data_IF_963910826230
#
_entry.id   IF_963910826230
#
_cell.length_a   1.000
_cell.length_b   1.000
_cell.length_c   1.000
_cell.angle_alpha   90.00
_cell.angle_beta   90.00
_cell.angle_gamma   90.00
#
_symmetry.space_group_name_H-M   'P 1'
#
loop_
_entity.id
_entity.type
_entity.pdbx_description
1 polymer ?
#
# COMPACT_ATOMS: atom_id res chain seq x y z
N UNK A 1 0.00 -26.18 0.45
CA UNK A 1 -0.83 -27.46 0.27
C UNK A 1 -1.93 -26.04 -0.80
N UNK A 2 -2.64 -24.86 0.08
CA UNK A 2 -3.28 -23.86 -0.68
C UNK A 2 -2.46 -23.04 -1.76
N UNK A 3 -1.18 -22.42 -1.68
CA UNK A 3 0.03 -22.25 -2.76
C UNK A 3 -0.31 -22.80 -3.67
N UNK A 4 -0.29 -23.89 -4.06
CA UNK A 4 0.34 -25.02 -5.00
C UNK A 4 -1.32 -25.08 -5.92
N UNK A 5 -2.39 -24.85 -4.79
CA UNK A 5 -4.02 -24.85 -5.94
C UNK A 5 -4.17 -23.51 -6.39
N UNK A 6 -3.79 -22.42 -6.35
CA UNK A 6 -3.76 -20.81 -6.53
C UNK A 6 -2.73 -20.52 -7.38
N UNK A 7 -1.40 -21.69 -7.61
CA UNK A 7 -0.75 -21.06 -8.60
C UNK A 7 0.25 -19.87 -8.03
N UNK A 8 0.31 -19.39 -6.60
CA UNK A 8 0.60 -18.13 -5.86
C UNK A 8 2.35 -18.68 -5.88
N UNK A 9 3.07 -16.97 -6.32
CA UNK A 9 4.68 -17.54 -6.27
C UNK A 9 4.90 -17.75 -4.43
N UNK A 10 5.33 -18.61 -3.95
CA UNK A 10 6.12 -19.20 -2.80
C UNK A 10 8.02 -19.19 -2.86
N UNK A 11 8.19 -19.24 -1.33
CA UNK A 11 9.65 -18.32 -1.22
C UNK A 11 10.56 -20.23 -1.70
N UNK A 12 9.75 -21.53 -1.50
CA UNK A 12 10.55 -22.84 -2.27
C UNK A 12 11.24 -22.34 -3.61
N UNK A 13 10.56 -20.92 -4.26
CA UNK A 13 11.16 -21.33 -5.84
C UNK A 13 12.75 -19.74 -5.71
N UNK A 14 13.02 -19.59 -4.23
CA UNK A 14 13.45 -18.15 -4.29
C UNK A 14 14.57 -18.78 -3.03
N UNK A 15 15.02 -19.63 -2.95
CA UNK A 15 15.84 -20.43 -1.88
C UNK A 15 17.23 -19.45 -1.61
N UNK A 16 17.87 -18.61 -2.40
CA UNK A 16 19.00 -17.88 -2.64
C UNK A 16 17.91 -16.52 -1.61
N UNK A 17 17.03 -16.28 -2.07
CA UNK A 17 16.63 -15.10 -1.17
C UNK A 17 16.36 -15.16 0.42
N UNK A 18 15.77 -16.60 0.72
CA UNK A 18 15.70 -17.04 1.56
C UNK A 18 17.23 -17.08 2.03
N UNK A 19 18.36 -17.56 1.69
CA UNK A 19 19.60 -17.52 2.30
C UNK A 19 19.79 -16.21 2.87
N UNK A 20 19.70 -15.26 1.90
CA UNK A 20 20.58 -13.73 2.02
C UNK A 20 19.28 -13.27 3.06
N UNK A 21 18.19 -13.54 3.02
CA UNK A 21 17.07 -12.60 4.62
C UNK A 21 17.63 -13.52 5.79
N UNK A 22 18.29 -14.61 5.21
CA UNK A 22 18.17 -14.91 6.69
C UNK A 22 19.73 -14.60 7.16
N UNK A 23 20.73 -14.60 6.28
CA UNK A 23 22.07 -14.26 6.28
C UNK A 23 22.19 -13.19 7.24
N UNK A 24 21.18 -11.89 6.60
CA UNK A 24 20.69 -10.88 7.09
C UNK A 24 20.56 -10.81 9.09
N UNK A 25 19.24 -11.56 9.19
CA UNK A 25 18.80 -11.56 10.29
C UNK A 25 19.76 -12.35 11.20
N UNK A 26 20.48 -13.07 10.91
CA UNK A 26 21.59 -13.55 11.57
C UNK A 26 22.98 -12.56 12.08
N UNK A 27 23.11 -11.79 11.25
CA UNK A 27 24.05 -10.90 11.46
C UNK A 27 23.61 -9.48 12.06
N UNK A 28 22.36 -9.81 12.47
CA UNK A 28 21.73 -8.45 13.19
C UNK A 28 21.91 -8.34 14.57
N UNK A 29 21.96 -7.37 15.52
CA UNK A 29 21.69 -6.86 16.61
C UNK A 29 20.79 -7.48 17.49
N UNK A 30 19.58 -7.33 16.79
CA UNK A 30 18.32 -7.72 17.09
C UNK A 30 17.93 -9.25 17.68
N UNK A 31 19.04 -9.89 16.72
CA UNK A 31 18.85 -11.66 16.90
C UNK A 31 19.75 -11.99 17.92
N UNK A 32 20.86 -11.10 18.29
CA UNK A 32 22.25 -11.17 18.91
C UNK A 32 21.40 -11.10 20.29
N UNK A 33 20.77 -10.42 20.51
CA UNK A 33 20.27 -9.42 22.03
C UNK A 33 18.78 -10.68 21.97
N UNK A 34 17.76 -11.02 21.21
CA UNK A 34 17.24 -11.91 21.36
C UNK A 34 17.90 -13.52 21.98
N UNK A 35 18.97 -13.97 21.17
CA UNK A 35 19.74 -15.27 21.74
C UNK A 35 20.56 -14.69 23.19
N UNK A 36 20.50 -13.56 23.79
CA UNK A 36 21.12 -13.50 24.70
C UNK A 36 20.35 -13.39 26.03
N UNK A 37 19.33 -13.42 26.15
CA UNK A 37 18.05 -12.97 27.21
C UNK A 37 17.99 -14.46 27.44
N UNK A 38 18.34 -15.30 26.71
CA UNK A 38 17.84 -16.73 27.19
C UNK A 38 16.82 -17.12 27.77
N UNK A 39 15.65 -16.31 27.85
CA UNK A 39 14.36 -16.19 28.07
C UNK A 39 13.64 -17.08 26.69
N UNK A 40 13.01 -18.22 26.68
CA UNK A 40 12.03 -18.48 25.74
C UNK A 40 10.46 -18.48 26.59
N UNK A 41 9.63 -18.23 25.52
CA UNK A 41 8.69 -18.27 25.96
C UNK A 41 7.40 -17.34 24.72
N UNK A 42 6.15 -17.86 25.05
CA UNK A 42 5.22 -17.43 23.26
C UNK A 42 5.73 -15.71 23.44
N UNK A 43 6.08 -15.40 24.37
CA UNK A 43 5.70 -13.63 24.67
C UNK A 43 7.23 -13.29 24.60
N UNK A 44 8.34 -13.92 24.97
CA UNK A 44 9.16 -13.45 24.42
C UNK A 44 9.69 -13.23 22.77
N UNK A 45 9.76 -14.63 22.42
CA UNK A 45 9.49 -15.43 20.99
C UNK A 45 8.62 -14.39 19.81
N UNK A 46 7.53 -13.85 20.80
CA UNK A 46 6.95 -12.92 19.49
C UNK A 46 7.40 -11.35 19.34
N UNK A 47 7.77 -10.81 20.75
CA UNK A 47 8.54 -9.49 20.59
C UNK A 47 9.78 -9.56 19.86
N UNK A 48 10.60 -10.53 19.77
CA UNK A 48 11.54 -10.85 19.07
C UNK A 48 11.17 -10.69 17.47
N UNK A 49 10.38 -11.93 17.17
CA UNK A 49 9.56 -12.16 15.76
C UNK A 49 9.47 -10.06 15.43
N UNK A 50 8.53 -10.34 16.27
CA UNK A 50 7.94 -8.22 15.88
C UNK A 50 9.19 -7.40 15.48
N UNK A 51 10.29 -7.28 16.35
CA UNK A 51 11.57 -6.29 16.05
C UNK A 51 11.84 -6.84 14.71
N UNK A 52 12.65 -8.38 14.94
CA UNK A 52 13.67 -8.59 13.55
C UNK A 52 12.47 -8.05 12.29
N UNK A 53 10.86 -8.51 12.33
CA UNK A 53 10.12 -8.36 10.61
C UNK A 53 10.15 -6.88 11.06
N UNK A 54 10.22 -6.15 11.85
CA UNK A 54 9.58 -4.30 11.73
C UNK A 54 11.55 -3.83 11.42
N UNK A 55 12.48 -4.45 12.19
CA UNK A 55 13.90 -3.28 11.89
C UNK A 55 14.59 -4.15 11.06
N UNK A 56 14.58 -5.30 11.20
CA UNK A 56 15.16 -6.27 10.03
C UNK A 56 15.09 -6.69 8.78
N UNK A 57 13.91 -7.36 8.31
CA UNK A 57 13.67 -7.86 7.33
C UNK A 57 12.48 -7.16 6.81
N UNK A 58 11.79 -6.16 7.03
CA UNK A 58 10.66 -5.24 5.96
C UNK A 58 11.51 -3.90 5.69
N UNK A 59 13.19 -3.46 6.32
CA UNK A 59 13.20 -2.79 5.63
C UNK A 59 14.50 -3.07 4.90
N UNK A 60 15.05 -4.50 4.52
CA UNK A 60 15.84 -4.96 3.70
C UNK A 60 15.83 -4.94 1.99
N UNK A 61 16.62 -4.12 1.82
CA UNK A 61 16.58 -3.69 0.45
C UNK A 61 16.35 -4.96 -0.78
N UNK A 62 17.21 -6.27 -0.25
CA UNK A 62 17.30 -6.91 -1.18
C UNK A 62 15.51 -7.69 -0.77
N UNK A 63 14.96 -7.80 -0.23
CA UNK A 63 13.90 -8.55 -0.08
C UNK A 63 12.88 -7.42 -1.12
N UNK A 64 12.99 -5.87 -1.10
CA UNK A 64 12.68 -4.74 -2.18
C UNK A 64 12.73 -5.04 -3.55
N UNK A 65 14.01 -5.37 -3.35
CA UNK A 65 14.69 -5.86 -5.32
C UNK A 65 13.63 -7.07 -5.57
N UNK A 66 13.38 -7.91 -5.14
CA UNK A 66 13.07 -9.41 -5.17
C UNK A 66 11.60 -9.15 -5.30
N UNK A 67 10.70 -8.69 -4.78
CA UNK A 67 9.46 -8.33 -4.99
C UNK A 67 9.60 -7.54 -6.78
N UNK A 68 9.81 -6.44 -6.55
CA UNK A 68 10.14 -5.38 -7.74
C UNK A 68 10.23 -6.13 -9.09
N UNK A 69 11.19 -7.11 -8.97
CA UNK A 69 11.73 -8.23 -10.06
C UNK A 69 10.29 -9.00 -10.27
N UNK A 70 9.52 -9.97 -9.39
CA UNK A 70 8.89 -10.73 -9.63
C UNK A 70 7.08 -10.27 -9.45
N UNK A 71 6.93 -8.79 -9.09
CA UNK A 71 5.73 -8.27 -9.46
C UNK A 71 5.89 -6.54 -9.13
N UNK A 72 6.20 -5.91 -10.49
CA UNK A 72 6.12 -4.55 -10.25
C UNK A 72 5.43 -3.66 -9.69
N UNK A 73 4.34 -3.88 -9.80
CA UNK A 73 3.05 -3.16 -9.78
C UNK A 73 2.59 -3.59 -7.91
N UNK A 74 3.27 -4.27 -7.27
CA UNK A 74 3.78 -4.89 -5.57
C UNK A 74 4.16 -3.89 -4.96
N UNK A 75 5.50 -3.07 -5.68
CA UNK A 75 6.34 -1.72 -5.23
C UNK A 75 5.59 -1.10 -4.15
N UNK A 76 4.06 -0.58 -4.45
CA UNK A 76 2.96 0.57 -4.30
C UNK A 76 2.24 -0.40 -3.26
N UNK A 77 2.37 -1.39 -2.89
CA UNK A 77 1.74 -2.30 -2.00
C UNK A 77 2.31 -2.80 -0.95
N UNK A 78 3.84 -2.52 -1.23
CA UNK A 78 4.69 -3.30 0.26
C UNK A 78 4.55 -3.06 1.68
N UNK A 79 4.40 -1.61 1.81
CA UNK A 79 4.23 -0.97 2.84
C UNK A 79 3.23 -1.18 3.79
N UNK A 80 1.94 -1.40 2.47
CA UNK A 80 0.57 -1.89 3.34
C UNK A 80 0.65 -3.07 3.77
N UNK A 81 1.33 -4.37 2.76
CA UNK A 81 1.66 -5.63 3.46
C UNK A 81 2.44 -5.88 4.53
N UNK A 82 3.56 -5.15 4.93
CA UNK A 82 4.30 -4.82 5.99
C UNK A 82 3.67 -4.44 7.44
N UNK A 83 2.58 -3.31 7.26
CA UNK A 83 1.56 -2.74 8.26
C UNK A 83 0.71 -4.17 8.64
N UNK A 84 0.39 -4.50 7.47
CA UNK A 84 -0.64 -6.19 7.65
C UNK A 84 0.30 -7.12 8.59
N UNK A 85 0.92 -7.49 8.19
CA UNK A 85 2.10 -8.33 8.67
C UNK A 85 2.65 -7.92 10.06
N UNK A 86 2.82 -6.74 10.41
CA UNK A 86 3.40 -6.54 11.77
C UNK A 86 2.26 -6.84 12.68
N UNK A 87 0.98 -6.22 12.20
CA UNK A 87 -0.42 -6.03 12.80
C UNK A 87 -0.65 -7.07 13.10
N UNK A 88 -1.15 -8.58 12.35
CA UNK A 88 -1.13 -9.47 12.81
C UNK A 88 -0.21 -10.54 13.57
N UNK A 89 1.31 -10.01 13.89
CA UNK A 89 1.95 -10.70 14.64
C UNK A 89 1.83 -9.61 16.12
N UNK A 90 1.24 -8.75 16.37
CA UNK A 90 1.32 -8.02 17.45
C UNK A 90 -0.28 -8.79 17.96
N UNK A 91 -1.20 -9.10 17.31
CA UNK A 91 -2.44 -9.35 17.90
C UNK A 91 -2.39 -10.99 17.65
N UNK A 92 -1.23 -11.74 17.62
CA UNK A 92 -1.26 -13.15 17.46
C UNK A 92 -1.10 -13.38 19.42
N UNK A 93 -1.95 -14.41 19.70
CA UNK A 93 -1.76 -14.92 21.06
C UNK A 93 -1.68 -16.84 21.09
N UNK A 94 -1.05 -16.69 21.72
CA UNK A 94 -0.48 -18.68 22.36
C UNK A 94 -1.42 -19.80 21.85
N UNK A 95 -2.96 -19.28 21.62
CA UNK A 95 -4.06 -20.02 21.36
C UNK A 95 -4.85 -19.61 20.28
N UNK A 96 -3.96 -18.77 19.50
CA UNK A 96 -4.41 -18.75 18.09
C UNK A 96 -4.43 -19.89 17.14
N UNK A 97 -5.87 -19.98 16.75
CA UNK A 97 -5.70 -20.82 16.10
C UNK A 97 -4.59 -21.06 14.40
N UNK A 98 -3.39 -21.29 14.11
CA UNK A 98 -2.90 -21.47 12.75
C UNK A 98 -3.60 -21.14 11.99
N UNK A 99 -4.69 -21.45 11.63
CA UNK A 99 -6.04 -21.43 10.11
C UNK A 99 -6.32 -19.99 10.06
N UNK A 100 -6.28 -19.41 11.54
CA UNK A 100 -7.05 -17.72 11.75
C UNK A 100 -5.75 -17.06 11.97
N UNK A 101 -4.98 -17.26 11.25
CA UNK A 101 -4.04 -16.35 10.84
C UNK A 101 -4.15 -15.50 9.41
N UNK A 102 -5.60 -15.24 9.56
CA UNK A 102 -6.03 -14.22 8.75
C UNK A 102 -5.82 -12.98 8.54
N UNK A 103 -4.77 -12.78 7.16
CA UNK A 103 -4.64 -11.14 7.36
C UNK A 103 -5.52 -10.52 7.28
N UNK A 104 -5.69 -9.75 8.22
CA UNK A 104 -6.73 -8.12 8.91
C UNK A 104 -7.04 -7.81 7.47
N UNK A 105 -8.03 -7.52 7.35
CA UNK A 105 -8.93 -6.44 6.21
C UNK A 105 -7.99 -6.00 5.37
N UNK A 106 -7.65 -5.04 4.44
CA UNK A 106 -6.76 -4.40 3.41
C UNK A 106 -7.36 -2.93 4.17
N UNK A 107 -9.06 -2.81 4.65
CA UNK A 107 -10.00 -1.80 4.67
C UNK A 107 -10.26 -1.98 6.15
N UNK A 108 -9.89 -0.65 6.36
CA UNK A 108 -10.65 -0.53 8.02
C UNK A 108 -11.85 -1.13 8.38
N UNK A 109 -13.18 -0.85 7.29
CA UNK A 109 -14.17 -1.06 7.32
C UNK A 109 -14.94 -1.12 6.25
N UNK A 110 -16.33 -1.35 5.93
CA UNK A 110 -16.79 -1.14 4.70
C UNK A 110 -17.11 -0.46 4.48
N UNK A 111 -17.13 0.38 5.13
CA UNK A 111 -17.30 1.98 4.82
C UNK A 111 -16.06 2.74 3.64
N UNK A 112 -14.89 2.01 4.29
CA UNK A 112 -13.66 2.33 3.40
C UNK A 112 -13.83 1.47 1.96
N UNK A 113 -14.17 0.73 1.73
CA UNK A 113 -14.36 -0.73 0.58
C UNK A 113 -15.25 -0.07 0.26
N UNK A 114 -16.47 0.45 0.39
CA UNK A 114 -17.89 1.32 -0.41
C UNK A 114 -17.03 2.53 -1.48
N UNK A 115 -16.24 3.06 -0.51
CA UNK A 115 -15.68 4.43 -0.86
C UNK A 115 -15.15 4.02 -2.06
N UNK A 116 -14.38 2.87 -2.16
CA UNK A 116 -13.20 3.40 -3.35
C UNK A 116 -14.09 2.55 -4.41
N UNK A 117 -14.84 1.79 -4.42
CA UNK A 117 -16.11 1.35 -5.25
C UNK A 117 -17.03 2.35 -5.78
N UNK A 118 -17.63 3.26 -4.80
CA UNK A 118 -18.40 4.37 -5.12
C UNK A 118 -17.92 5.95 -6.28
N UNK A 119 -16.60 6.06 -5.40
CA UNK A 119 -15.66 6.83 -6.58
C UNK A 119 -15.49 6.57 -7.97
N UNK A 120 -15.00 5.25 -7.67
CA UNK A 120 -14.83 5.02 -9.17
C UNK A 120 -16.24 4.60 -10.21
N UNK A 121 -16.97 4.03 -9.22
CA UNK A 121 -18.40 3.92 -10.38
C UNK A 121 -19.24 5.05 -10.61
N UNK A 122 -18.59 6.34 -9.90
CA UNK A 122 -19.62 7.94 -9.88
C UNK A 122 -18.56 8.52 -10.89
N UNK A 123 -16.87 8.32 -11.54
CA UNK A 123 -16.33 8.60 -12.06
C UNK A 123 -16.74 8.10 -13.27
N UNK A 124 -16.41 6.67 -13.80
CA UNK A 124 -16.85 5.94 -14.55
C UNK A 124 -18.42 6.21 -15.35
N UNK A 125 -19.51 6.96 -14.41
CA UNK A 125 -20.46 7.03 -14.93
C UNK A 125 -21.19 8.43 -15.49
N UNK A 126 -20.25 9.45 -14.63
CA UNK A 126 -20.57 10.89 -14.54
C UNK A 126 -18.91 11.31 -15.89
N UNK A 127 -18.20 10.66 -16.18
CA UNK A 127 -16.76 10.66 -17.58
C UNK A 127 -16.85 11.89 -18.07
N UNK A 128 -18.31 12.17 -19.05
CA UNK A 128 -18.95 13.47 -19.66
C UNK A 128 -18.60 14.72 -19.17
N UNK A 129 -20.06 14.77 -17.76
CA UNK A 129 -19.67 15.81 -17.55
C UNK A 129 -18.98 16.14 -16.36
N UNK A 130 -17.77 15.11 -15.66
CA UNK A 130 -16.65 15.88 -15.22
C UNK A 130 -15.62 16.63 -15.93
N UNK A 131 -15.26 15.63 -17.04
CA UNK A 131 -14.79 16.10 -18.78
C UNK A 131 -15.01 17.79 -18.89
N UNK A 132 -16.31 18.00 -18.92
CA UNK A 132 -16.97 18.92 -19.25
C UNK A 132 -16.46 20.47 -18.02
N UNK A 133 -16.45 20.15 -16.65
CA UNK A 133 -15.93 21.03 -15.72
C UNK A 133 -14.68 20.89 -15.54
N UNK A 134 -13.87 20.30 -16.42
CA UNK A 134 -12.34 20.64 -16.35
C UNK A 134 -12.14 21.92 -17.57
N UNK A 135 -13.42 21.41 -18.68
CA UNK A 135 -12.91 22.46 -19.64
C UNK A 135 -12.97 24.14 -18.95
N UNK A 136 -13.82 23.95 -18.30
CA UNK A 136 -13.86 25.49 -17.88
C UNK A 136 -13.19 25.93 -17.05
N UNK A 137 -12.12 25.06 -16.66
CA UNK A 137 -10.98 25.51 -15.35
C UNK A 137 -9.92 25.93 -16.12
N UNK A 138 -9.62 25.31 -17.39
CA UNK A 138 -8.39 24.81 -17.59
C UNK A 138 -8.43 25.89 -19.40
N UNK A 139 -8.72 26.99 -19.64
CA UNK A 139 -9.08 27.66 -20.45
C UNK A 139 -8.17 27.95 -22.03
N UNK A 140 -6.68 27.58 -21.19
CA UNK A 140 -5.51 27.71 -22.09
C UNK A 140 -4.91 26.22 -22.37
N UNK A 141 -5.39 25.41 -21.92
CA UNK A 141 -5.12 23.84 -22.03
C UNK A 141 -5.79 23.51 -23.37
N UNK A 142 -5.18 22.60 -24.09
CA UNK A 142 -5.88 21.80 -25.16
C UNK A 142 -5.84 20.33 -24.67
N UNK A 143 -7.32 19.35 -24.10
CA UNK A 143 -7.09 18.12 -23.62
C UNK A 143 -6.58 17.19 -24.10
N UNK A 144 -5.84 17.40 -25.32
CA UNK A 144 -5.00 16.63 -25.37
C UNK A 144 -3.54 16.64 -25.28
N UNK A 145 -3.26 18.00 -24.55
CA UNK A 145 -1.81 17.94 -23.61
C UNK A 145 -1.61 17.67 -22.32
N UNK A 146 -2.92 17.66 -21.65
CA UNK A 146 -3.07 17.30 -20.16
C UNK A 146 -2.59 15.63 -20.14
N UNK A 147 -1.85 15.62 -19.04
CA UNK A 147 -1.45 14.01 -18.67
C UNK A 147 -2.38 13.18 -18.39
N UNK A 148 -2.41 12.13 -19.01
CA UNK A 148 -3.67 11.10 -19.00
C UNK A 148 -3.76 10.88 -17.40
N UNK A 149 -2.56 10.65 -16.17
CA UNK A 149 -3.15 10.79 -14.87
C UNK A 149 -3.65 11.84 -14.63
N UNK A 150 -3.08 13.01 -14.69
CA UNK A 150 -3.81 14.27 -14.20
C UNK A 150 -4.99 14.17 -14.59
N UNK A 151 -5.52 13.91 -16.06
CA UNK A 151 -6.89 13.57 -16.15
C UNK A 151 -7.76 13.01 -14.80
N UNK A 152 -7.16 11.51 -14.74
CA UNK A 152 -7.87 10.94 -13.98
C UNK A 152 -7.82 11.20 -12.33
N UNK A 153 -6.58 11.80 -12.02
CA UNK A 153 -7.24 12.77 -10.66
C UNK A 153 -7.77 13.43 -10.46
N UNK A 154 -7.41 14.27 -11.68
CA UNK A 154 -8.36 15.91 -11.45
C UNK A 154 -9.93 15.14 -11.20
N UNK A 155 -10.33 14.18 -12.69
CA UNK A 155 -11.80 13.96 -12.55
C UNK A 155 -12.37 13.16 -11.12
N UNK A 156 -11.20 12.02 -10.37
CA UNK A 156 -11.58 11.63 -9.28
C UNK A 156 -11.54 12.20 -8.11
N UNK A 157 -11.10 13.72 -7.70
CA UNK A 157 -10.92 14.78 -7.24
C UNK A 157 -12.25 15.95 -6.80
N UNK A 158 -12.80 16.09 -8.18
CA UNK A 158 -13.67 17.08 -8.68
C UNK A 158 -14.97 15.82 -8.44
N UNK A 159 -15.12 14.27 -8.26
CA UNK A 159 -16.23 13.35 -8.20
C UNK A 159 -16.02 13.19 -6.57
N UNK A 160 -15.31 13.25 -5.99
CA UNK A 160 -15.25 13.54 -4.14
C UNK A 160 -16.05 14.46 -4.06
N UNK A 161 -15.45 15.60 -4.61
CA UNK A 161 -15.99 16.93 -4.05
C UNK A 161 -17.65 17.13 -4.53
N UNK A 162 -17.80 17.03 -5.48
CA UNK A 162 -19.17 16.34 -5.96
C UNK A 162 -20.52 15.31 -4.82
N UNK A 163 -19.95 14.15 -5.05
CA UNK A 163 -20.62 12.77 -4.63
C UNK A 163 -20.42 12.65 -2.93
N UNK A 164 -19.13 13.18 -2.02
CA UNK A 164 -18.57 12.53 -1.39
C UNK A 164 -18.66 13.93 -0.21
N UNK A 165 -19.41 15.01 0.46
CA UNK A 165 -19.78 15.77 1.15
C UNK A 165 -19.42 15.49 2.25
N UNK A 166 -19.11 14.58 2.94
CA UNK A 166 -18.72 14.41 4.26
C UNK A 166 -17.26 14.32 4.22
N UNK A 167 -16.24 14.11 3.18
CA UNK A 167 -15.16 14.41 2.77
C UNK A 167 -14.41 15.98 2.55
N UNK A 168 -13.64 16.68 4.16
CA UNK A 168 -13.47 17.91 3.58
C UNK A 168 -12.66 17.97 2.53
N UNK A 169 -12.79 19.25 1.78
CA UNK A 169 -12.48 19.71 0.59
C UNK A 169 -10.99 19.73 0.55
N UNK A 170 -10.77 20.12 1.57
CA UNK A 170 -8.73 19.95 2.12
C UNK A 170 -8.53 19.30 2.43
N UNK A 171 -9.09 18.06 2.46
CA UNK A 171 -8.48 16.50 2.99
C UNK A 171 -8.04 16.17 1.13
N UNK A 172 -9.40 15.83 0.16
CA UNK A 172 -9.06 15.37 -1.15
C UNK A 172 -8.33 16.30 -1.98
N UNK A 173 -7.89 17.87 -1.97
CA UNK A 173 -7.08 18.11 -2.43
C UNK A 173 -5.48 17.74 -2.02
N UNK A 174 -5.16 17.70 -0.89
CA UNK A 174 -4.32 16.93 -0.16
C UNK A 174 -3.81 15.73 -0.49
N UNK A 175 -4.70 14.52 -0.52
CA UNK A 175 -4.57 13.43 -0.90
C UNK A 175 -4.05 13.25 -2.79
N UNK A 176 -5.10 13.84 -3.10
CA UNK A 176 -4.87 13.75 -4.49
C UNK A 176 -3.23 14.39 -5.15
N UNK A 177 -2.77 15.28 -4.18
CA UNK A 177 -1.57 16.03 -4.49
C UNK A 177 -0.50 14.68 -3.89
N UNK A 178 -0.54 14.43 -3.31
CA UNK A 178 0.47 13.30 -2.67
C UNK A 178 0.45 12.04 -3.97
N UNK A 179 -0.78 11.75 -4.20
CA UNK A 179 -0.62 10.99 -5.46
C UNK A 179 -0.16 11.31 -6.46
N UNK A 180 -0.19 12.61 -6.65
CA UNK A 180 0.48 13.61 -8.05
C UNK A 180 1.82 13.14 -7.73
N UNK A 181 2.47 13.80 -6.68
CA UNK A 181 4.06 13.58 -6.47
C UNK A 181 4.40 11.93 -6.85
N UNK A 182 3.70 11.17 -6.25
CA UNK A 182 4.28 9.49 -5.91
C UNK A 182 4.16 9.21 -7.48
N UNK A 183 3.05 9.33 -8.27
CA UNK A 183 2.91 8.41 -9.52
C UNK A 183 2.77 9.44 -10.88
N UNK A 184 2.78 10.38 -10.77
CA UNK A 184 2.65 11.18 -11.92
C UNK A 184 3.92 12.46 -12.07
N UNK A 185 4.13 13.55 -13.11
CA UNK A 185 5.39 14.13 -13.32
C UNK A 185 5.47 15.08 -12.22
N UNK A 186 6.78 15.58 -11.77
CA UNK A 186 7.47 16.45 -11.07
C UNK A 186 6.65 18.06 -11.32
N UNK A 187 5.96 18.06 -12.48
CA UNK A 187 4.98 19.21 -12.36
C UNK A 187 3.53 18.99 -12.18
N UNK A 188 3.46 17.88 -12.45
CA UNK A 188 1.22 17.34 -12.21
C UNK A 188 1.12 18.07 -10.58
N UNK A 189 1.66 17.49 -9.82
CA UNK A 189 1.25 18.30 -8.51
C UNK A 189 0.67 19.89 -8.30
N UNK A 190 1.70 20.67 -8.96
CA UNK A 190 1.40 21.93 -9.19
C UNK A 190 -0.03 22.03 -9.86
N UNK A 191 0.41 21.44 -10.96
CA UNK A 191 -0.53 21.89 -12.18
C UNK A 191 -2.14 21.29 -11.19
N UNK A 192 -2.36 20.58 -10.96
CA UNK A 192 -3.55 19.63 -10.40
C UNK A 192 -4.29 20.96 -9.27
N UNK A 193 -3.17 21.33 -8.28
CA UNK A 193 -3.37 22.06 -7.64
C UNK A 193 -3.74 23.64 -7.43
N UNK A 194 -3.65 23.98 -9.24
CA UNK A 194 -4.07 24.91 -9.75
C UNK A 194 -5.36 24.81 -10.39
N UNK A 195 -6.07 24.05 -10.41
CA UNK A 195 -6.94 23.74 -10.84
C UNK A 195 -8.31 23.05 -9.68
N UNK A 196 -8.01 22.34 -8.82
CA UNK A 196 -8.80 22.32 -7.63
C UNK A 196 -8.91 23.52 -6.99
#
# INVERSE_FOLDING_TARGET
KYTNKLKITHWQNHDEYVRLIWDHIAASDAYAAYLAEGQSGFTSDKNALITLFTDVIAPYDRLHELIEEIKPSWVDDFPLVNTILRNTLIHMHEDSDPKQLILNSVYKDDDDRRFAVELLESVVVNDEELAAQLVGRTPNWEKDRIAVLDMILLKLAISEFLYFPSIPSKVTINEYLEIAKEYATPKSSTFINGIL
#
